data_IF_575044937641
#
_entry.id   IF_575044937641
#
_cell.length_a   1.000
_cell.length_b   1.000
_cell.length_c   1.000
_cell.angle_alpha   90.00
_cell.angle_beta   90.00
_cell.angle_gamma   90.00
#
_symmetry.space_group_name_H-M   'P 1'
#
loop_
_entity.id
_entity.type
_entity.pdbx_description
1 polymer ?
#
# COMPACT_ATOMS: atom_id res chain seq x y z
N UNK A 1 1.62 12.81 10.07
CA UNK A 1 2.65 12.76 9.22
C UNK A 1 2.68 11.84 7.81
N UNK A 2 2.92 12.68 7.03
CA UNK A 2 2.47 11.85 5.54
C UNK A 2 3.35 10.52 5.50
N UNK A 3 4.82 10.46 5.75
CA UNK A 3 5.95 9.41 5.83
C UNK A 3 5.30 8.58 6.23
N UNK A 4 5.14 8.57 8.20
CA UNK A 4 4.26 7.70 8.81
C UNK A 4 2.50 6.73 8.45
N UNK A 5 1.97 7.75 7.84
CA UNK A 5 0.75 7.65 7.42
C UNK A 5 0.78 6.47 6.23
N UNK A 6 1.87 7.06 4.75
CA UNK A 6 1.80 6.12 3.76
C UNK A 6 2.68 4.48 4.21
N UNK A 7 4.15 4.88 5.25
CA UNK A 7 4.70 3.45 5.68
C UNK A 7 3.51 2.30 6.07
N UNK A 8 2.82 2.76 6.82
CA UNK A 8 1.77 2.03 7.68
C UNK A 8 0.81 1.40 7.16
N UNK A 9 -0.08 2.83 6.12
CA UNK A 9 -0.94 2.16 5.02
C UNK A 9 -0.64 1.11 4.04
N UNK A 10 0.35 1.15 3.46
CA UNK A 10 0.61 0.09 2.01
C UNK A 10 1.75 -0.82 3.58
N UNK A 11 1.98 -1.07 4.76
CA UNK A 11 2.30 -2.47 5.30
C UNK A 11 1.06 -2.99 5.34
N UNK A 12 -0.53 -2.27 6.10
CA UNK A 12 -1.64 -2.95 6.01
C UNK A 12 -1.70 -3.33 4.87
N UNK A 13 -2.01 -2.96 3.98
CA UNK A 13 -2.04 -3.27 2.61
C UNK A 13 -1.84 -4.74 1.98
N UNK A 14 -0.33 -4.87 2.13
CA UNK A 14 0.15 -5.77 1.63
C UNK A 14 0.06 -7.22 2.75
N UNK A 15 0.30 -6.79 4.26
CA UNK A 15 0.00 -7.34 5.06
C UNK A 15 -1.55 -8.68 4.97
N UNK A 16 -2.21 -7.31 3.98
CA UNK A 16 -3.83 -8.14 3.70
C UNK A 16 -3.65 -8.90 2.31
N UNK A 17 -2.34 -8.40 1.82
CA UNK A 17 -2.56 -9.03 0.18
C UNK A 17 -2.18 -10.46 0.52
N UNK A 18 -1.04 -10.58 1.18
CA UNK A 18 0.06 -11.51 1.84
C UNK A 18 -1.07 -12.64 2.32
N UNK A 19 -1.87 -12.23 3.17
CA UNK A 19 -2.73 -12.69 4.13
C UNK A 19 -3.61 -13.94 3.22
N UNK A 20 -4.87 -13.08 2.26
CA UNK A 20 -5.44 -13.50 1.51
C UNK A 20 -5.34 -14.26 0.65
N UNK A 21 -4.43 -14.10 0.16
CA UNK A 21 -3.54 -14.83 -1.03
C UNK A 21 -2.94 -16.36 -0.76
N UNK A 22 -2.79 -16.40 0.51
CA UNK A 22 -1.92 -17.76 0.99
C UNK A 22 -2.54 -18.86 0.73
N UNK A 23 -1.68 -19.82 0.33
CA UNK A 23 -1.93 -21.15 -0.74
C UNK A 23 -3.68 -21.58 0.42
N UNK A 24 -3.43 -21.50 1.55
CA UNK A 24 -4.87 -22.04 2.62
C UNK A 24 -5.89 -21.33 2.77
N UNK A 25 -5.66 -20.13 2.26
CA UNK A 25 -6.83 -19.53 2.11
C UNK A 25 -7.81 -19.73 1.52
N UNK A 26 -9.11 -19.58 1.48
CA UNK A 26 -10.42 -19.18 0.72
C UNK A 26 -10.65 -18.50 -0.54
N UNK A 27 -10.22 -19.03 -1.17
CA UNK A 27 -9.36 -18.27 -2.87
C UNK A 27 -10.79 -17.29 -3.11
N UNK A 28 -12.10 -17.64 -2.96
CA UNK A 28 -13.03 -16.91 -3.61
C UNK A 28 -13.31 -15.30 -2.93
N UNK A 29 -13.00 -15.14 -1.80
CA UNK A 29 -12.71 -13.83 -1.15
C UNK A 29 -12.14 -13.03 -0.89
N UNK A 30 -10.26 -13.24 -1.44
CA UNK A 30 -9.10 -12.53 -1.53
C UNK A 30 -9.16 -11.06 -2.17
N UNK A 31 -9.86 -10.62 -3.73
CA UNK A 31 -9.99 -9.66 -4.17
C UNK A 31 -11.46 -8.77 -3.70
N UNK A 32 -12.01 -9.18 -2.99
CA UNK A 32 -13.20 -8.14 -2.19
C UNK A 32 -12.57 -7.74 -0.81
N UNK A 33 -11.77 -8.85 -0.20
CA UNK A 33 -10.63 -8.57 1.07
C UNK A 33 -9.62 -7.44 0.89
N UNK A 34 -8.88 -7.67 -0.77
CA UNK A 34 -8.23 -6.11 -1.04
C UNK A 34 -8.69 -4.78 -1.01
N UNK A 35 -9.84 -5.13 -2.07
CA UNK A 35 -11.02 -3.96 -2.23
C UNK A 35 -11.36 -3.41 -0.92
N UNK A 36 -11.33 -4.18 -0.29
CA UNK A 36 -12.39 -3.06 1.01
C UNK A 36 -11.22 -2.53 2.00
N UNK A 37 -10.47 -3.45 1.90
CA UNK A 37 -8.77 -2.74 2.72
C UNK A 37 -8.32 -1.78 2.07
N UNK A 38 -8.17 -1.46 0.64
CA UNK A 38 -7.59 -0.45 -0.16
C UNK A 38 -8.59 0.68 -0.05
N UNK A 39 -10.58 0.31 0.07
CA UNK A 39 -11.58 1.40 0.31
C UNK A 39 -11.71 2.25 1.65
N UNK A 40 -10.85 1.31 2.85
CA UNK A 40 -10.73 1.93 4.15
C UNK A 40 -9.47 2.66 4.08
N UNK A 41 -8.57 2.45 3.81
CA UNK A 41 -7.26 3.37 3.95
C UNK A 41 -7.67 4.10 3.00
N UNK A 42 -8.48 4.33 1.89
CA UNK A 42 -8.29 5.67 1.49
C UNK A 42 -9.17 6.63 2.09
N UNK A 43 -10.65 6.11 2.63
CA UNK A 43 -11.14 6.80 3.69
C UNK A 43 -10.70 7.54 4.68
N UNK A 44 -9.58 6.63 5.47
CA UNK A 44 -8.83 7.53 6.46
C UNK A 44 -7.89 8.31 5.58
N UNK A 45 -6.74 7.88 4.52
CA UNK A 45 -5.84 8.67 4.30
C UNK A 45 -6.10 9.86 3.28
N UNK A 46 -7.29 9.88 2.42
CA UNK A 46 -7.57 10.81 1.62
C UNK A 46 -7.10 12.43 1.77
N UNK A 47 -7.46 12.66 3.17
CA UNK A 47 -7.54 14.01 3.61
C UNK A 47 -5.70 14.27 4.53
N UNK A 48 -4.96 13.13 4.59
CA UNK A 48 -3.82 13.23 5.06
C UNK A 48 -2.97 13.55 3.64
N UNK A 49 -3.22 12.66 2.92
CA UNK A 49 -2.09 12.50 1.80
C UNK A 49 -2.73 12.60 0.32
N UNK A 50 -4.10 12.27 0.39
CA UNK A 50 -4.25 12.03 -0.99
C UNK A 50 -4.66 10.35 -1.14
N UNK A 51 -3.59 9.45 -0.52
CA UNK A 51 -3.60 7.86 -0.71
C UNK A 51 -3.09 7.46 -1.63
N UNK A 52 -2.07 7.57 -1.49
CA UNK A 52 -1.06 6.82 -2.60
C UNK A 52 -0.91 5.09 -2.37
N UNK A 53 -0.23 4.62 -1.37
CA UNK A 53 -0.25 3.26 -1.20
C UNK A 53 0.53 2.49 -2.18
N UNK A 54 1.09 3.22 -3.60
CA UNK A 54 1.10 2.26 -4.33
C UNK A 54 1.95 3.63 -5.20
N UNK A 55 3.48 2.98 -5.53
CA UNK A 55 4.38 4.27 -6.61
C UNK A 55 3.71 4.30 -7.97
N UNK A 56 3.54 3.41 -8.86
CA UNK A 56 2.47 3.32 -10.12
C UNK A 56 0.90 4.37 -10.16
N UNK A 57 0.67 4.10 -8.93
CA UNK A 57 -0.88 4.74 -8.67
C UNK A 57 -0.39 6.58 -8.65
N UNK A 58 0.67 6.85 -7.93
CA UNK A 58 1.01 8.43 -8.22
C UNK A 58 2.23 8.54 -8.97
N UNK A 59 2.50 7.85 -9.73
CA UNK A 59 3.52 8.16 -10.83
C UNK A 59 2.99 8.48 -12.13
N UNK A 60 1.61 8.18 -12.66
CA UNK A 60 0.61 8.17 -13.71
C UNK A 60 0.47 9.73 -13.59
N UNK A 61 -0.38 9.95 -12.62
CA UNK A 61 -0.80 11.29 -12.17
C UNK A 61 0.08 12.72 -12.25
N UNK A 62 1.17 12.32 -11.86
CA UNK A 62 2.18 13.04 -11.58
C UNK A 62 3.11 13.46 -13.17
N UNK A 63 2.92 12.42 -13.77
CA UNK A 63 3.60 12.94 -15.18
C UNK A 63 3.35 13.36 -15.98
N UNK A 64 1.51 13.17 -15.61
CA UNK A 64 0.43 13.59 -16.90
C UNK A 64 -0.17 15.04 -16.29
N UNK A 65 -0.03 15.39 -15.10
CA UNK A 65 -0.09 16.47 -14.67
C UNK A 65 1.27 17.54 -14.46
N UNK A 66 1.99 17.50 -14.52
CA UNK A 66 3.31 17.94 -14.62
C UNK A 66 3.31 19.23 -15.14
N UNK A 67 2.40 19.35 -16.41
CA UNK A 67 2.77 21.49 -16.53
C UNK A 67 1.63 21.92 -15.84
N UNK A 68 0.42 21.67 -15.47
CA UNK A 68 -0.11 21.71 -14.45
C UNK A 68 0.10 21.96 -13.52
N UNK A 69 0.28 20.92 -12.75
CA UNK A 69 1.11 20.97 -11.05
C UNK A 69 2.60 20.55 -11.14
N UNK A 70 3.82 20.92 -11.00
CA UNK A 70 5.03 20.78 -11.40
C UNK A 70 5.35 20.53 -10.00
N UNK A 71 4.73 20.51 -9.13
CA UNK A 71 4.75 20.09 -7.26
C UNK A 71 4.83 18.56 -7.00
N UNK A 72 3.35 18.33 -8.25
CA UNK A 72 2.96 16.95 -8.06
C UNK A 72 4.41 16.02 -8.05
N UNK A 73 5.43 16.00 -9.13
CA UNK A 73 6.50 15.26 -9.47
C UNK A 73 7.46 15.44 -8.21
N UNK A 74 7.65 16.92 -8.11
CA UNK A 74 8.90 16.98 -6.68
C UNK A 74 8.10 16.03 -5.05
N UNK A 75 7.18 16.19 -5.12
CA UNK A 75 6.83 15.29 -4.19
C UNK A 75 6.82 13.62 -4.34
N UNK A 76 7.04 13.31 -5.39
CA UNK A 76 6.39 11.73 -6.17
C UNK A 76 7.94 10.92 -5.06
N UNK A 77 8.94 11.63 -4.60
CA UNK A 77 9.74 10.64 -3.91
C UNK A 77 8.94 9.78 -2.45
N UNK A 78 8.48 10.59 -1.90
CA UNK A 78 7.79 10.48 -0.87
C UNK A 78 6.66 9.28 -0.77
N UNK A 79 6.06 8.97 -2.23
CA UNK A 79 5.21 8.34 -2.63
C UNK A 79 5.48 6.64 -2.86
N UNK A 80 7.04 6.85 -3.49
CA UNK A 80 8.06 5.92 -3.71
C UNK A 80 8.62 5.14 -2.43
N UNK A 81 9.24 5.86 -2.09
CA UNK A 81 9.94 5.37 -0.33
C UNK A 81 9.23 4.85 0.18
N UNK A 82 7.91 5.83 0.66
CA UNK A 82 6.78 5.15 1.77
C UNK A 82 6.31 3.80 1.81
N UNK A 83 5.61 3.65 0.08
CA UNK A 83 5.61 2.42 0.09
C UNK A 83 5.95 1.59 0.01
N UNK A 84 7.60 1.40 -0.26
CA UNK A 84 8.78 0.58 -0.39
C UNK A 84 9.11 0.15 0.46
N UNK A 85 9.00 0.74 1.64
CA UNK A 85 9.52 0.77 3.11
C UNK A 85 8.21 -0.27 4.06
N UNK A 86 6.73 0.43 3.85
CA UNK A 86 5.64 -0.45 3.95
C UNK A 86 5.64 -1.26 3.40
N UNK A 87 5.69 -1.86 2.22
CA UNK A 87 5.68 -3.07 1.50
C UNK A 87 6.77 -4.12 2.03
N UNK A 88 7.79 -3.70 1.87
CA UNK A 88 9.21 -4.25 2.60
C UNK A 88 9.26 -5.13 3.80
N UNK A 89 8.86 -4.14 4.92
CA UNK A 89 8.59 -4.74 6.14
C UNK A 89 7.38 -6.03 6.25
N UNK A 90 6.38 -5.42 5.78
CA UNK A 90 5.63 -6.93 5.50
C UNK A 90 5.52 -7.60 4.91
N UNK A 91 6.16 -7.82 3.63
CA UNK A 91 7.27 -9.17 3.23
C UNK A 91 8.50 -9.63 4.15
N UNK A 92 8.83 -8.92 4.76
CA UNK A 92 9.97 -9.56 5.24
C UNK A 92 9.51 -10.26 6.94
N UNK A 93 8.38 -9.24 7.12
CA UNK A 93 7.60 -10.46 8.41
C UNK A 93 6.79 -11.43 8.38
N UNK A 94 6.42 -11.05 6.83
CA UNK A 94 5.44 -12.47 6.35
C UNK A 94 6.32 -13.41 6.10
N UNK A 95 7.64 -13.85 5.32
CA UNK A 95 8.74 -14.28 4.99
C UNK A 95 9.22 -15.17 6.58
N UNK A 96 9.37 -14.27 7.55
CA UNK A 96 9.64 -14.81 8.88
C UNK A 96 8.79 -15.37 9.73
N UNK A 97 7.42 -15.50 9.03
CA UNK A 97 6.42 -16.33 9.83
C UNK A 97 5.93 -15.80 10.81
N UNK A 98 5.81 -14.00 11.35
CA UNK A 98 5.90 -13.68 12.38
C UNK A 98 4.69 -12.57 12.20
N UNK A 99 4.16 -12.74 10.60
CA UNK A 99 2.34 -12.45 10.68
C UNK A 99 1.64 -13.62 9.98
N UNK A 100 1.66 -14.60 9.79
CA UNK A 100 1.04 -15.97 9.33
C UNK A 100 1.99 -16.76 9.82
N UNK A 101 0.67 -17.82 10.32
CA UNK A 101 1.46 -19.43 10.57
C UNK A 101 1.42 -19.91 8.80
N UNK A 102 2.66 -20.05 8.61
CA UNK A 102 3.41 -20.99 7.24
C UNK A 102 3.19 -22.60 7.10
N UNK A 103 2.42 -22.58 8.50
CA UNK A 103 2.59 -24.08 8.65
C UNK A 103 1.64 -24.99 8.68
N UNK A 104 0.34 -24.49 8.04
CA UNK A 104 -1.31 -25.01 7.61
C UNK A 104 -0.76 -25.69 5.97
#
# INVERSE_FOLDING_TARGET
SALVFEIVATFLFLVTILGVTHPFMPKGFAGLAIGLTLAAIHIVGINITGTSVNPARSIGPAIVGMVSNPRAVAQLWLFIVAPLIGAGLAGLLYREGALLDQKQ
#
